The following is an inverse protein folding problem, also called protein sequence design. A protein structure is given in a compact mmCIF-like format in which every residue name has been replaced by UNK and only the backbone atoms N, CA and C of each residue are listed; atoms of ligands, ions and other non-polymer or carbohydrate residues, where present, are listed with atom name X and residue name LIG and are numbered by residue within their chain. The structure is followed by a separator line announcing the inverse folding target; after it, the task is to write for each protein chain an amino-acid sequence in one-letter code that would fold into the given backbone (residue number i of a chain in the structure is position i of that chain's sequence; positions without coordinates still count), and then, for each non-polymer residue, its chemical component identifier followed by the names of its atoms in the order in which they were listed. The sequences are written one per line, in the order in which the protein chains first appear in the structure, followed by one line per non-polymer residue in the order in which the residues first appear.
data_IF_069754637573
#
_entry.id   IF_069754637573
#
_cell.length_a   1.000
_cell.length_b   1.000
_cell.length_c   1.000
_cell.angle_alpha   90.00
_cell.angle_beta   90.00
_cell.angle_gamma   90.00
#
_symmetry.space_group_name_H-M   'P 1'
#
loop_
_entity.id
_entity.type
_entity.pdbx_description
1 polymer ?
#
# COMPACT_ATOMS: atom_id res chain seq x y z
N UNK A 1 11.98 -26.95 7.91
CA UNK A 1 12.49 -25.91 9.59
C UNK A 1 11.98 -25.34 9.74
N UNK A 2 12.09 -25.75 11.21
CA UNK A 2 10.78 -24.75 11.88
C UNK A 2 10.64 -22.97 11.30
N UNK A 3 9.89 -22.56 11.66
CA UNK A 3 9.68 -21.14 11.43
C UNK A 3 10.69 -20.24 12.58
N UNK A 4 10.58 -19.15 11.85
CA UNK A 4 11.49 -18.29 12.83
C UNK A 4 10.30 -16.76 13.38
N UNK A 5 10.25 -16.36 14.56
CA UNK A 5 9.84 -15.07 14.56
C UNK A 5 10.85 -13.86 13.96
N UNK A 6 9.83 -12.97 12.93
CA UNK A 6 10.50 -12.12 12.04
C UNK A 6 11.08 -11.07 12.73
N UNK A 7 11.57 -10.06 13.23
CA UNK A 7 11.71 -8.40 14.01
C UNK A 7 12.25 -7.57 12.38
N UNK A 8 12.18 -7.95 11.41
CA UNK A 8 13.11 -7.06 10.29
C UNK A 8 12.50 -7.12 9.07
N UNK A 9 11.69 -6.67 8.43
CA UNK A 9 11.15 -6.53 6.71
C UNK A 9 9.92 -6.98 6.90
N UNK A 10 9.55 -8.08 6.15
CA UNK A 10 8.00 -8.64 5.58
C UNK A 10 8.06 -9.97 5.91
N UNK A 11 7.08 -10.00 6.93
CA UNK A 11 6.86 -11.51 7.14
C UNK A 11 6.04 -12.84 6.33
N UNK A 12 6.99 -13.55 6.05
CA UNK A 12 6.28 -15.07 5.14
C UNK A 12 6.14 -16.24 5.94
N UNK A 13 4.64 -16.26 5.63
CA UNK A 13 3.66 -17.33 6.38
C UNK A 13 4.46 -18.66 6.98
N UNK A 14 5.51 -18.86 4.87
CA UNK A 14 6.08 -20.52 5.36
C UNK A 14 7.41 -19.85 6.15
N UNK A 15 7.85 -19.19 6.74
CA UNK A 15 8.96 -18.62 7.15
C UNK A 15 9.07 -18.56 8.59
N UNK A 16 7.74 -17.34 8.97
CA UNK A 16 7.74 -17.34 10.18
C UNK A 16 6.38 -17.31 10.88
N UNK A 17 6.46 -17.70 12.02
CA UNK A 17 5.66 -17.59 13.09
C UNK A 17 4.86 -15.84 13.29
N UNK A 18 3.37 -15.55 12.71
CA UNK A 18 2.92 -14.70 12.49
C UNK A 18 1.49 -14.71 12.47
N UNK A 19 0.70 -13.71 13.06
CA UNK A 19 -0.50 -13.54 13.11
C UNK A 19 -1.44 -13.75 12.05
N UNK A 20 -2.87 -14.34 11.78
CA UNK A 20 -3.34 -14.70 10.51
C UNK A 20 -4.37 -13.56 10.60
N UNK A 21 -3.93 -13.02 9.27
CA UNK A 21 -4.31 -11.69 8.57
C UNK A 21 -5.84 -11.33 8.20
N UNK A 22 -6.29 -12.83 7.91
CA UNK A 22 -7.52 -13.27 6.50
C UNK A 22 -8.49 -12.22 7.43
N UNK A 23 -8.89 -11.69 8.82
CA UNK A 23 -10.28 -10.94 9.16
C UNK A 23 -9.26 -9.51 8.51
N UNK A 24 -8.73 -9.37 8.99
CA UNK A 24 -8.06 -7.57 8.25
C UNK A 24 -7.77 -7.56 7.05
N UNK A 25 -7.64 -8.41 6.12
CA UNK A 25 -7.80 -8.33 5.19
C UNK A 25 -9.20 -7.93 4.35
N UNK A 26 -9.61 -9.20 4.83
CA UNK A 26 -11.50 -9.16 4.51
C UNK A 26 -11.96 -7.71 4.87
N UNK A 27 -11.61 -7.15 5.96
CA UNK A 27 -11.95 -5.60 6.29
C UNK A 27 -11.46 -4.53 5.22
N UNK A 28 -10.27 -4.54 5.39
CA UNK A 28 -9.69 -3.86 3.62
C UNK A 28 -10.45 -3.60 2.74
N UNK A 29 -10.26 -4.89 2.45
CA UNK A 29 -11.37 -5.31 1.11
C UNK A 29 -12.48 -5.22 0.24
N UNK A 30 -13.54 -4.71 1.89
CA UNK A 30 -14.99 -4.10 1.85
C UNK A 30 -14.61 -3.07 1.40
N UNK A 31 -13.15 -1.92 2.19
CA UNK A 31 -13.08 -0.59 1.05
C UNK A 31 -12.91 -0.62 -0.06
N UNK A 32 -12.08 -1.35 -0.50
CA UNK A 32 -11.80 -1.53 -1.90
C UNK A 32 -13.16 -1.87 -2.49
N UNK A 33 -14.07 -2.97 -2.00
CA UNK A 33 -14.57 -3.34 -2.98
C UNK A 33 -16.29 -2.26 -3.19
N UNK A 34 -16.07 -1.53 -2.62
CA UNK A 34 -16.63 -0.24 -1.83
C UNK A 34 -16.60 1.07 -2.82
N UNK A 35 -15.17 0.86 -3.92
CA UNK A 35 -14.29 1.54 -4.41
C UNK A 35 -14.02 2.95 -3.51
N UNK A 36 -13.55 2.77 -2.41
CA UNK A 36 -12.90 3.96 -1.72
C UNK A 36 -11.31 3.65 -1.90
N UNK A 37 -11.03 5.27 -1.81
CA UNK A 37 -9.49 5.66 -1.44
C UNK A 37 -9.16 5.86 -0.15
N UNK A 38 -8.34 5.91 0.38
CA UNK A 38 -8.07 5.30 2.02
C UNK A 38 -6.49 5.55 1.95
N UNK A 39 -6.41 5.93 3.29
CA UNK A 39 -4.66 5.76 3.70
C UNK A 39 -4.34 4.64 5.01
N UNK A 40 -3.61 4.21 4.74
CA UNK A 40 -2.98 3.15 6.03
C UNK A 40 -1.65 4.09 6.59
N UNK A 41 -2.37 5.05 7.54
CA UNK A 41 -1.27 5.72 8.50
C UNK A 41 -1.22 5.02 9.90
N UNK A 42 -0.04 3.90 9.97
CA UNK A 42 0.41 3.85 11.00
C UNK A 42 1.73 3.62 11.36
N UNK A 43 2.51 3.95 12.60
CA UNK A 43 3.56 4.12 13.49
C UNK A 43 4.72 3.13 12.68
N UNK A 44 6.01 3.47 12.35
CA UNK A 44 7.40 2.02 11.85
C UNK A 44 6.51 0.99 12.51
N UNK A 45 7.33 -0.29 11.90
CA UNK A 45 7.00 -1.49 11.92
C UNK A 45 5.54 -2.16 12.71
N UNK A 46 4.52 -1.42 12.03
CA UNK A 46 3.09 -1.67 12.54
C UNK A 46 2.30 -2.74 11.38
N UNK A 47 3.38 -3.69 10.38
CA UNK A 47 2.82 -4.51 9.74
C UNK A 47 2.45 -3.55 8.61
N UNK A 48 2.25 -2.62 8.47
CA UNK A 48 2.46 -1.83 6.90
C UNK A 48 2.14 -3.21 5.28
N UNK A 49 3.06 -3.02 5.52
CA UNK A 49 4.38 -3.74 3.97
C UNK A 49 3.62 -5.43 3.96
N UNK A 50 3.42 -6.24 5.17
CA UNK A 50 2.86 -7.17 5.21
C UNK A 50 1.84 -7.44 5.17
N UNK A 51 0.65 -5.96 5.75
CA UNK A 51 -0.91 -6.38 5.47
C UNK A 51 -0.89 -5.99 3.98
N UNK A 52 -0.15 -5.00 3.79
CA UNK A 52 -0.36 -4.63 1.97
C UNK A 52 -0.06 -5.83 1.52
N UNK A 53 0.93 -6.75 1.24
CA UNK A 53 1.40 -7.95 0.65
C UNK A 53 0.04 -9.33 1.02
N UNK A 54 -0.28 -9.17 1.96
CA UNK A 54 -1.67 -10.03 2.10
C UNK A 54 -2.92 -9.76 1.03
N UNK A 55 -2.96 -8.59 1.32
CA UNK A 55 -4.29 -7.95 0.75
C UNK A 55 -3.94 -8.08 -0.80
N UNK A 56 -2.46 -7.77 -1.57
CA UNK A 56 -2.49 -7.75 -2.49
C UNK A 56 -2.94 -9.17 -3.01
N UNK A 57 -2.52 -10.38 -2.51
CA UNK A 57 -2.60 -11.58 -2.82
C UNK A 57 -4.33 -12.31 -2.57
N UNK A 58 -4.87 -11.22 -1.78
CA UNK A 58 -6.09 -11.53 -1.80
C UNK A 58 -7.17 -11.06 -3.22
N UNK A 59 -6.41 -9.40 -3.76
CA UNK A 59 -7.05 -9.14 -4.44
C UNK A 59 -6.68 -9.45 -5.71
N UNK A 60 -6.11 -9.64 -6.29
CA UNK A 60 -5.79 -10.44 -7.56
C UNK A 60 -6.53 -11.09 -7.97
N UNK A 61 -7.60 -12.07 -6.96
CA UNK A 61 -8.65 -12.65 -8.03
C UNK A 61 -9.55 -11.83 -8.86
N UNK A 62 -10.16 -10.68 -8.12
CA UNK A 62 -11.06 -9.71 -8.66
C UNK A 62 -10.40 -8.69 -9.59
N UNK A 63 -9.47 -8.47 -9.45
CA UNK A 63 -8.76 -6.66 -9.82
C UNK A 63 -7.12 -7.09 -10.10
N UNK A 64 -6.98 -6.42 -11.07
CA UNK A 64 -5.50 -5.63 -11.80
C UNK A 64 -5.24 -5.07 -10.47
N UNK A 65 -4.18 -5.81 -9.65
CA UNK A 65 -3.44 -4.38 -8.07
C UNK A 65 -2.12 -4.42 -9.30
N UNK A 66 -1.81 -3.05 -9.08
CA UNK A 66 -0.15 -2.05 -9.10
C UNK A 66 -0.56 -1.89 -7.74
N UNK A 67 1.07 -2.68 -7.53
CA UNK A 67 1.90 -2.03 -5.79
C UNK A 67 3.10 -1.51 -6.30
N UNK A 68 3.45 -0.48 -5.81
CA UNK A 68 3.82 0.58 -5.74
C UNK A 68 4.77 0.91 -4.40
N UNK A 69 5.95 1.19 -4.23
CA UNK A 69 7.16 1.25 -3.17
C UNK A 69 7.56 2.63 -3.54
N UNK A 70 7.50 4.02 -2.83
CA UNK A 70 7.82 5.15 -3.08
C UNK A 70 9.58 5.63 -2.68
N UNK A 71 9.51 4.73 -1.67
CA UNK A 71 11.17 4.43 -1.45
C UNK A 71 12.28 4.23 -2.41
N UNK A 72 11.73 3.60 -3.82
CA UNK A 72 12.55 3.30 -4.63
C UNK A 72 12.52 5.08 -5.97
N UNK A 73 11.44 5.67 -5.55
CA UNK A 73 11.66 7.03 -6.33
C UNK A 73 12.90 7.74 -5.57
N UNK A 74 13.79 8.40 -6.12
CA UNK A 74 14.42 9.14 -5.92
C UNK A 74 14.10 10.94 -6.09
N UNK A 75 14.99 11.54 -5.66
CA UNK A 75 14.93 13.02 -5.33
C UNK A 75 14.41 13.45 -6.85
N UNK A 76 15.66 12.53 -7.47
CA UNK A 76 15.20 12.95 -9.47
C UNK A 76 13.85 12.90 -9.75
N UNK A 77 13.28 11.90 -9.49
CA UNK A 77 11.91 11.41 -10.03
C UNK A 77 10.97 12.82 -9.25
N UNK A 78 11.02 13.75 -8.15
CA UNK A 78 10.18 14.42 -8.09
C UNK A 78 10.51 15.60 -8.27
N UNK A 79 11.71 16.17 -9.21
CA UNK A 79 12.13 17.03 -9.54
C UNK A 79 11.43 18.05 -10.31
N UNK A 80 10.38 17.18 -11.06
CA UNK A 80 9.89 17.71 -11.99
C UNK A 80 8.44 17.29 -12.40
N UNK A 81 7.18 17.89 -12.85
CA UNK A 81 6.14 17.17 -12.99
C UNK A 81 6.12 15.73 -14.47
N UNK A 82 6.89 16.44 -15.53
CA UNK A 82 7.19 15.03 -16.20
C UNK A 82 7.89 13.96 -15.91
N UNK A 83 9.27 14.26 -14.73
CA UNK A 83 9.93 13.10 -14.20
C UNK A 83 9.07 12.28 -13.39
N UNK A 84 8.16 12.53 -12.85
CA UNK A 84 7.40 11.74 -11.91
C UNK A 84 6.24 11.14 -12.43
N UNK A 85 5.73 12.45 -13.52
CA UNK A 85 4.70 11.44 -14.92
C UNK A 85 5.29 10.29 -15.68
N UNK A 86 6.74 10.43 -16.11
CA UNK A 86 7.64 9.10 -16.59
C UNK A 86 8.04 8.01 -16.12
N UNK A 87 8.44 8.37 -14.74
CA UNK A 87 8.77 6.99 -13.82
C UNK A 87 7.69 6.83 -13.18
N UNK A 88 6.24 7.14 -12.78
CA UNK A 88 4.64 7.03 -12.36
C UNK A 88 4.64 6.09 -13.07
N UNK A 89 4.59 6.19 -14.56
CA UNK A 89 3.86 5.47 -16.01
C UNK A 89 4.82 3.89 -16.23
N UNK A 90 5.69 4.41 -15.86
CA UNK A 90 7.29 3.52 -16.21
C UNK A 90 7.18 2.04 -15.05
N UNK A 91 6.93 2.29 -13.89
CA UNK A 91 6.57 1.77 -12.68
C UNK A 91 5.06 0.60 -12.84
N UNK A 92 4.00 1.41 -13.35
CA UNK A 92 3.28 0.66 -13.71
C UNK A 92 2.96 -0.11 -14.52
N UNK A 93 3.60 0.05 -15.80
CA UNK A 93 4.02 -0.82 -17.09
C UNK A 93 4.85 -1.88 -16.66
N UNK A 94 5.64 -1.83 -15.60
CA UNK A 94 6.45 -3.10 -14.90
C UNK A 94 5.98 -3.72 -13.71
N UNK A 95 5.04 -3.22 -13.09
CA UNK A 95 4.33 -3.91 -12.81
C UNK A 95 2.94 -4.81 -13.60
N UNK A 96 2.46 -4.27 -14.25
CA UNK A 96 1.76 -5.15 -15.55
C UNK A 96 2.59 -6.12 -15.55
N UNK A 97 3.51 -5.53 -16.16
CA UNK A 97 4.45 -7.09 -17.33
C UNK A 97 4.95 -8.18 -16.05
N UNK A 98 5.81 -7.70 -15.00
CA UNK A 98 5.75 -8.46 -14.24
C UNK A 98 5.45 -9.96 -13.41
N UNK A 99 3.81 -8.96 -13.19
CA UNK A 99 2.53 -9.86 -12.90
C UNK A 99 1.53 -10.44 -13.50
N UNK A 100 1.41 -9.96 -14.75
CA UNK A 100 0.41 -10.44 -15.63
C UNK A 100 0.43 -10.65 -16.58
N UNK A 101 0.21 -12.00 -17.44
CA UNK A 101 1.26 -12.56 -18.87
C UNK A 101 0.31 -12.17 -19.95
N UNK A 102 -1.39 -11.95 -19.67
CA UNK A 102 -2.25 -12.27 -20.88
C UNK A 102 -2.94 -10.75 -20.85
N UNK A 103 -3.54 -9.83 -21.65
CA UNK A 103 -4.21 -9.42 -20.99
C UNK A 103 -5.39 -8.86 -22.42
N UNK A 104 -6.60 -8.24 -22.37
CA UNK A 104 -7.16 -8.01 -23.59
C UNK A 104 -6.80 -7.19 -24.23
N UNK A 105 -7.32 -7.33 -25.45
CA UNK A 105 -6.74 -6.81 -26.87
C UNK A 105 -6.45 -5.17 -26.84
N UNK A 106 -7.78 -4.52 -26.31
CA UNK A 106 -8.01 -3.23 -26.02
C UNK A 106 -7.25 -2.95 -24.82
N UNK A 107 -6.73 -3.69 -23.32
CA UNK A 107 -5.69 -2.88 -22.66
C UNK A 107 -4.56 -3.33 -22.90
N UNK A 108 -3.78 -4.52 -24.10
CA UNK A 108 -2.48 -4.33 -24.55
C UNK A 108 -2.17 -3.03 -25.14
N UNK A 109 -3.23 -2.93 -26.13
CA UNK A 109 -3.44 -1.27 -26.76
C UNK A 109 -3.11 0.00 -25.88
N UNK A 110 -3.96 0.04 -25.02
CA UNK A 110 -3.89 1.42 -23.97
C UNK A 110 -2.13 0.84 -23.34
N UNK A 111 -1.51 -0.54 -23.22
CA UNK A 111 -0.53 -0.40 -22.25
C UNK A 111 0.78 -0.19 -23.46
N UNK A 112 0.74 -0.55 -24.37
CA UNK A 112 1.21 0.03 -25.37
C UNK A 112 1.50 1.15 -26.16
N UNK A 113 0.00 2.04 -26.05
CA UNK A 113 -0.05 3.56 -26.09
C UNK A 113 1.34 4.20 -25.19
N UNK A 114 0.72 3.49 -23.68
CA UNK A 114 1.36 4.28 -22.74
C UNK A 114 3.16 4.40 -22.75
N UNK A 115 3.57 3.03 -22.98
CA UNK A 115 4.98 2.43 -23.52
C UNK A 115 5.33 3.46 -24.46
N UNK A 116 4.96 3.82 -25.78
CA UNK A 116 5.07 4.52 -26.29
C UNK A 116 5.31 6.19 -26.41
N UNK A 117 4.56 6.52 -25.72
CA UNK A 117 4.82 7.87 -25.14
C UNK A 117 5.67 8.39 -24.20
N UNK A 118 6.33 7.34 -23.23
CA UNK A 118 7.54 7.43 -22.29
C UNK A 118 8.56 6.85 -22.61
N UNK A 119 8.89 6.46 -24.05
CA UNK A 119 9.96 5.76 -24.58
C UNK A 119 10.21 7.34 -25.96
N UNK A 120 9.21 8.19 -25.67
CA UNK A 120 9.88 9.19 -26.99
C UNK A 120 10.63 10.08 -25.86
N UNK A 121 12.32 10.14 -26.90
CA UNK A 121 13.69 10.44 -26.59
C UNK A 121 13.85 11.89 -27.20
N UNK A 122 14.15 12.69 -26.88
CA UNK A 122 14.73 13.15 -25.32
C UNK A 122 13.52 12.89 -24.50
N UNK A 123 13.72 12.84 -23.29
CA UNK A 123 12.44 12.43 -22.23
C UNK A 123 11.77 13.24 -22.39
N UNK A 124 10.27 12.90 -22.48
CA UNK A 124 8.91 14.31 -23.20
C UNK A 124 8.99 14.96 -21.77
N UNK A 125 9.44 16.09 -22.03
CA UNK A 125 9.61 17.31 -21.11
C UNK A 125 7.49 17.99 -20.79
N UNK A 126 6.71 17.60 -21.91
CA UNK A 126 5.56 17.67 -22.14
C UNK A 126 4.88 16.76 -21.24
N UNK A 127 5.19 15.70 -21.33
CA UNK A 127 4.51 14.57 -20.42
C UNK A 127 3.79 15.05 -18.95
N UNK A 128 2.99 15.77 -19.37
CA UNK A 128 2.51 16.27 -17.60
C UNK A 128 1.70 15.03 -16.88
N UNK A 129 0.77 15.29 -15.42
CA UNK A 129 0.47 14.52 -14.65
C UNK A 129 -0.90 14.52 -15.63
N UNK A 130 -2.03 15.47 -16.13
CA UNK A 130 -2.59 15.68 -16.95
C UNK A 130 -2.81 14.83 -17.83
N UNK A 131 -1.57 14.51 -18.61
CA UNK A 131 -1.28 13.98 -19.85
C UNK A 131 -1.45 12.21 -19.31
N UNK A 132 -0.20 11.73 -18.03
CA UNK A 132 -0.34 10.34 -17.48
C UNK A 132 -1.57 9.99 -17.11
N UNK A 133 -2.60 11.00 -16.31
CA UNK A 133 -3.85 10.26 -15.93
C UNK A 133 -4.98 10.46 -16.74
N UNK A 134 -4.81 10.94 -18.35
CA UNK A 134 -5.63 10.21 -19.43
C UNK A 134 -5.36 8.76 -19.98
N UNK A 135 -4.07 8.56 -19.80
CA UNK A 135 -3.59 7.32 -20.44
C UNK A 135 -3.73 6.34 -19.23
N UNK A 136 -3.77 6.61 -17.78
CA UNK A 136 -4.68 5.61 -17.13
C UNK A 136 -6.45 5.48 -17.47
N UNK A 137 -6.68 6.41 -17.71
CA UNK A 137 -8.23 6.42 -17.80
C UNK A 137 -8.57 5.47 -18.96
N UNK A 138 -7.85 5.20 -19.69
CA UNK A 138 -7.79 4.76 -21.13
C UNK A 138 -7.87 3.47 -20.85
N UNK A 139 -6.58 3.17 -19.34
CA UNK A 139 -6.14 1.73 -19.16
C UNK A 139 -7.02 1.52 -18.40
N UNK A 140 -7.71 2.14 -17.66
CA UNK A 140 -8.87 1.85 -16.53
C UNK A 140 -10.37 1.31 -17.43
N UNK A 141 -10.67 2.18 -18.75
CA UNK A 141 -11.43 2.24 -19.47
C UNK A 141 -11.39 0.52 -20.30
N UNK A 142 -10.25 0.01 -20.41
CA UNK A 142 -10.28 -0.87 -21.52
C UNK A 142 -9.72 -2.41 -20.88
N UNK A 143 -9.51 -2.15 -19.41
CA UNK A 143 -9.56 -3.32 -18.33
C UNK A 143 -10.37 -3.71 -18.37
N UNK A 144 -10.42 -5.37 -18.48
CA UNK A 144 -11.92 -6.25 -18.02
C UNK A 144 -11.95 -6.76 -16.55
N UNK A 145 -10.58 -6.36 -15.81
CA UNK A 145 -11.12 -5.99 -14.17
C UNK A 145 -11.04 -5.04 -13.84
N UNK A 146 -11.60 -4.34 -12.64
CA UNK A 146 -11.55 -3.41 -11.99
C UNK A 146 -9.71 -2.78 -11.86
N UNK A 147 -8.89 -1.71 -11.68
CA UNK A 147 -7.74 -1.82 -11.22
C UNK A 147 -7.64 -1.03 -9.78
N UNK A 148 -6.70 -1.64 -9.24
CA UNK A 148 -6.48 -1.20 -7.93
C UNK A 148 -5.30 -0.71 -7.54
N UNK A 149 -4.64 0.33 -7.41
CA UNK A 149 -3.54 1.10 -7.35
C UNK A 149 -2.96 1.03 -5.44
N UNK A 150 -2.15 0.38 -5.17
CA UNK A 150 -1.26 0.15 -3.68
C UNK A 150 -0.12 1.26 -3.54
N UNK A 151 0.04 2.10 -2.74
CA UNK A 151 1.65 2.81 -2.67
C UNK A 151 2.06 2.97 -1.55
N UNK A 152 2.83 1.95 -1.38
CA UNK A 152 3.77 1.94 0.24
C UNK A 152 4.82 3.16 -0.02
N UNK A 153 4.93 3.47 1.43
CA UNK A 153 6.37 4.44 2.03
C UNK A 153 6.13 5.97 1.31
N UNK A 154 4.50 6.30 1.00
CA UNK A 154 4.15 7.82 0.31
C UNK A 154 5.02 9.18 1.53
N UNK A 155 5.53 8.59 2.71
CA UNK A 155 6.06 9.30 3.57
C UNK A 155 7.04 10.15 2.70
N UNK A 156 7.70 9.09 2.04
CA UNK A 156 9.11 9.86 0.77
C UNK A 156 8.51 10.48 0.13
N UNK A 157 7.99 10.80 -0.43
CA UNK A 157 7.34 11.78 -1.40
C UNK A 157 6.67 13.24 -0.96
N UNK A 158 6.63 13.07 0.21
CA UNK A 158 5.51 13.83 1.87
C UNK A 158 6.18 15.16 1.01
N UNK A 159 7.38 15.21 1.11
CA UNK A 159 7.98 16.82 0.70
C UNK A 159 7.74 17.54 -0.36
N UNK A 160 7.19 16.99 -1.47
CA UNK A 160 7.57 17.51 -2.82
C UNK A 160 6.02 17.95 -3.31
N UNK A 161 5.54 19.11 -3.93
CA UNK A 161 5.13 19.61 -4.58
C UNK A 161 4.53 19.09 -5.83
N UNK A 162 5.07 18.13 -6.26
CA UNK A 162 4.63 17.32 -7.70
C UNK A 162 3.87 15.78 -7.05
N UNK A 163 4.25 15.58 -5.50
CA UNK A 163 3.26 14.53 -5.08
C UNK A 163 2.03 15.14 -4.56
N UNK A 164 2.19 16.14 -4.41
CA UNK A 164 0.43 17.15 -4.03
C UNK A 164 -0.20 17.33 -5.55
N UNK A 165 0.76 17.38 -6.15
CA UNK A 165 -0.35 18.15 -7.42
C UNK A 165 -0.83 16.62 -8.30
N UNK A 166 0.01 15.46 -8.44
CA UNK A 166 -0.45 13.87 -8.12
C UNK A 166 -1.69 13.64 -7.53
N UNK A 167 -1.56 13.76 -5.98
CA UNK A 167 -2.83 14.03 -5.20
C UNK A 167 -4.15 14.54 -5.59
N UNK A 168 -4.13 15.23 -6.26
CA UNK A 168 -4.86 16.20 -6.53
C UNK A 168 -5.64 15.98 -8.16
N UNK A 169 -4.98 15.20 -8.81
CA UNK A 169 -5.00 14.36 -9.78
C UNK A 169 -6.05 13.55 -9.47
N UNK A 170 -5.60 12.56 -8.51
CA UNK A 170 -6.33 11.53 -8.13
C UNK A 170 -7.37 11.62 -7.42
N UNK A 171 -7.61 12.69 -7.19
CA UNK A 171 -8.68 13.80 -6.15
C UNK A 171 -9.80 13.88 -7.42
N UNK A 172 -9.59 14.58 -8.32
CA UNK A 172 -10.29 15.13 -9.81
C UNK A 172 -10.11 13.77 -10.40
N UNK A 173 -9.90 12.45 -10.64
CA UNK A 173 -10.35 11.63 -11.00
C UNK A 173 -11.54 10.51 -10.12
N UNK A 174 -11.32 10.43 -9.20
CA UNK A 174 -12.44 9.86 -7.99
C UNK A 174 -13.72 10.85 -7.80
N UNK A 175 -13.67 12.06 -8.29
CA UNK A 175 -14.60 12.96 -8.62
C UNK A 175 -15.75 12.81 -9.54
N UNK A 176 -14.96 12.34 -10.61
CA UNK A 176 -15.37 12.71 -12.01
C UNK A 176 -15.45 10.97 -12.37
N UNK A 177 -15.51 10.31 -11.50
CA UNK A 177 -15.41 8.65 -11.94
C UNK A 177 -17.01 8.18 -11.93
N UNK A 178 -17.69 8.95 -11.86
CA UNK A 178 -19.21 8.34 -12.47
C UNK A 178 -18.98 9.30 -14.46
N UNK A 179 -18.38 9.38 -14.49
CA UNK A 179 -18.20 10.18 -16.48
C UNK A 179 -16.99 9.48 -17.07
N UNK A 180 -16.05 9.51 -16.20
CA UNK A 180 -14.54 8.75 -16.54
C UNK A 180 -14.25 7.65 -16.20
N UNK A 181 -13.48 6.94 -16.59
CA UNK A 181 -13.01 5.62 -16.02
C UNK A 181 -11.96 5.76 -15.12
N UNK A 182 -12.06 5.72 -13.67
CA UNK A 182 -10.62 6.12 -12.59
C UNK A 182 -10.88 4.36 -12.14
N UNK A 183 -9.57 4.48 -11.35
CA UNK A 183 -9.51 3.23 -10.65
C UNK A 183 -10.70 2.63 -9.27
N UNK A 184 -10.52 1.30 -9.43
CA UNK A 184 -11.47 0.70 -8.26
C UNK A 184 -11.30 1.49 -6.65
N UNK A 185 -9.78 1.27 -6.16
CA UNK A 185 -9.40 1.89 -5.22
C UNK A 185 -8.15 2.76 -5.35
N UNK A 186 -7.83 3.72 -4.63
CA UNK A 186 -6.41 4.06 -4.30
C UNK A 186 -5.90 3.71 -3.23
N UNK A 187 -4.92 2.67 -2.46
CA UNK A 187 -4.39 2.61 -1.22
C UNK A 187 -2.93 3.38 -1.02
N UNK A 188 -2.63 4.42 0.15
CA UNK A 188 -1.59 5.05 0.18
C UNK A 188 -1.38 4.80 1.92
N UNK A 189 0.03 4.05 1.86
CA UNK A 189 0.48 3.86 3.46
C UNK A 189 1.89 4.71 3.31
N UNK A 190 1.66 4.56 4.68
CA UNK A 190 3.06 5.69 5.23
C UNK A 190 2.86 5.91 6.96
N UNK A 191 3.59 6.84 7.35
CA UNK A 191 3.69 7.02 8.78
C UNK A 191 2.43 8.40 9.35
N UNK A 192 2.68 9.24 8.46
CA UNK A 192 2.14 10.41 8.42
C UNK A 192 0.84 10.16 7.89
N UNK A 193 -0.26 11.50 8.51
CA UNK A 193 -1.13 11.63 8.01
C UNK A 193 -1.27 12.66 6.61
N UNK A 194 -1.80 12.21 5.75
CA UNK A 194 -1.55 12.23 3.98
C UNK A 194 -2.50 13.67 4.21
N UNK A 195 -3.30 13.78 4.96
CA UNK A 195 -4.45 15.22 4.62
C UNK A 195 -3.76 16.38 5.77
N UNK A 196 -2.90 16.31 5.91
CA UNK A 196 -1.97 17.05 6.73
C UNK A 196 -0.57 17.76 5.80
N UNK A 197 -0.30 17.27 5.18
CA UNK A 197 0.78 17.74 3.98
C UNK A 197 1.39 19.00 3.65
N UNK A 198 0.10 19.99 3.28
CA UNK A 198 -0.23 21.39 2.86
C UNK A 198 0.77 21.79 4.32
N UNK A 199 0.25 21.69 5.68
CA UNK A 199 0.39 22.54 6.44
C UNK A 199 2.00 22.74 6.99
N UNK A 200 2.09 21.69 6.63
CA UNK A 200 4.12 21.30 6.83
C UNK A 200 4.92 22.08 5.42
N UNK A 201 3.95 21.85 4.29
CA UNK A 201 5.10 22.86 3.14
C UNK A 201 4.54 24.18 2.63
N UNK A 202 3.62 24.96 3.38
CA UNK A 202 3.40 26.10 2.95
C UNK A 202 2.18 26.12 4.27
N UNK A 203 3.34 26.92 5.64
CA UNK A 203 2.65 27.30 7.04
C UNK A 203 2.25 28.66 6.81
N UNK A 204 1.99 29.52 6.16
CA UNK A 204 1.67 30.71 5.85
C UNK A 204 0.51 31.07 4.82
N UNK A 205 -0.09 29.65 4.42
CA UNK A 205 -1.17 29.26 3.54
C UNK A 205 -2.62 28.97 4.24
N UNK A 206 -2.56 29.09 5.48
CA UNK A 206 -3.46 27.94 6.17
C UNK A 206 -5.02 28.11 5.93
N UNK A 207 -5.31 29.12 5.45
CA UNK A 207 -6.81 29.59 5.52
C UNK A 207 -7.48 29.55 4.07
N UNK A 208 -7.01 28.90 2.89
CA UNK A 208 -7.24 28.86 1.50
C UNK A 208 -7.14 27.38 0.82
N UNK A 209 -7.07 26.41 1.58
CA UNK A 209 -7.23 25.31 0.78
C UNK A 209 -7.63 24.07 1.51
N UNK A 210 -8.22 22.88 1.17
CA UNK A 210 -8.60 21.77 1.33
C UNK A 210 -7.96 21.18 1.22
N UNK A 211 -7.29 19.61 1.69
CA UNK A 211 -6.30 19.35 1.39
C UNK A 211 -6.75 17.99 0.19
N UNK A 212 -5.74 18.40 -1.21
CA UNK A 212 -6.12 17.57 -2.08
C UNK A 212 -6.57 16.16 -1.88
N UNK A 213 -6.15 15.19 -0.67
CA UNK A 213 -6.80 13.69 -0.25
C UNK A 213 -7.65 14.10 0.88
N UNK A 214 -8.86 15.12 1.13
CA UNK A 214 -10.03 15.13 1.52
C UNK A 214 -11.09 14.17 1.13
N UNK A 215 -11.16 13.58 0.04
CA UNK A 215 -11.89 12.45 -0.88
C UNK A 215 -11.16 11.03 -0.03
N UNK A 216 -10.62 11.05 0.93
CA UNK A 216 -10.14 9.95 1.39
C UNK A 216 -11.15 9.14 2.69
N UNK A 217 -11.66 8.19 2.46
CA UNK A 217 -12.37 7.14 3.54
C UNK A 217 -11.22 7.36 4.85
N UNK A 218 -12.02 7.01 6.22
CA UNK A 218 -11.12 7.07 7.20
C UNK A 218 -11.08 5.29 7.29
N UNK A 219 -9.94 5.38 7.25
CA UNK A 219 -9.38 3.66 8.21
C UNK A 219 -9.35 3.51 9.18
N UNK A 220 -10.32 2.81 9.59
CA UNK A 220 -10.97 2.67 11.31
C UNK A 220 -10.42 1.00 11.31
N UNK A 221 -9.85 0.49 10.39
CA UNK A 221 -9.30 -0.90 10.64
C UNK A 221 -8.17 -1.33 11.88
N UNK A 222 -8.12 -2.22 13.14
CA UNK A 222 -7.22 -2.29 13.95
C UNK A 222 -6.16 -3.38 13.18
N UNK A 223 -4.66 -2.55 13.38
CA UNK A 223 -3.41 -3.08 12.89
C UNK A 223 -2.63 -3.81 14.03
N UNK A 224 -3.48 -3.54 15.01
CA UNK A 224 -3.23 -4.16 16.55
C UNK A 224 -3.01 -5.66 16.64
N UNK A 225 -2.12 -6.63 17.50
CA UNK A 225 -2.51 -7.95 17.56
C UNK A 225 -3.27 -8.04 18.15
N UNK A 226 -4.79 -8.80 18.56
CA UNK A 226 -5.40 -8.98 19.52
C UNK A 226 -4.54 -10.38 19.84
N UNK A 227 -5.22 -10.36 21.42
CA UNK A 227 -4.68 -11.98 22.02
C UNK A 227 -5.05 -12.63 21.58
N UNK A 228 -5.89 -13.44 20.84
CA UNK A 228 -6.24 -14.09 20.16
C UNK A 228 -5.42 -14.52 18.71
N UNK A 229 -5.00 -13.55 18.21
CA UNK A 229 -4.07 -13.30 17.16
C UNK A 229 -2.47 -13.70 17.40
N UNK A 230 -2.18 -13.28 18.94
CA UNK A 230 -1.39 -13.69 19.86
C UNK A 230 -1.27 -15.12 19.74
N UNK A 231 -2.08 -15.71 20.60
CA UNK A 231 -2.56 -17.26 20.71
C UNK A 231 -2.51 -18.21 19.54
N UNK A 232 -2.84 -17.63 18.39
CA UNK A 232 -2.74 -18.33 17.32
C UNK A 232 -1.37 -18.25 16.88
N UNK A 233 -0.76 -17.42 16.36
CA UNK A 233 0.99 -17.37 16.24
C UNK A 233 1.68 -18.01 17.51
N UNK A 234 1.55 -18.17 18.56
CA UNK A 234 1.79 -18.58 19.50
C UNK A 234 1.81 -20.44 19.30
N UNK A 235 0.40 -20.72 19.29
CA UNK A 235 0.01 -22.37 18.74
C UNK A 235 1.02 -22.69 17.83
N UNK A 236 1.72 -21.97 16.39
CA UNK A 236 1.96 -22.68 15.67
C UNK A 236 3.81 -22.81 16.63
N UNK A 237 4.16 -21.95 17.12
CA UNK A 237 5.35 -22.14 17.49
C UNK A 237 5.17 -23.13 19.07
N UNK A 238 4.39 -23.73 19.66
CA UNK A 238 4.32 -24.42 20.50
C UNK A 238 4.11 -25.60 19.85
N UNK A 239 3.80 -25.90 18.74
CA UNK A 239 3.52 -27.21 17.68
C UNK A 239 4.80 -27.39 17.32
N UNK A 240 5.57 -26.58 16.99
CA UNK A 240 7.14 -27.29 16.40
C UNK A 240 8.39 -27.53 17.91
N UNK A 241 7.95 -26.69 18.65
CA UNK A 241 8.93 -26.87 19.82
C UNK A 241 8.90 -27.72 21.47
N UNK A 242 7.20 -27.73 21.48
CA UNK A 242 6.28 -28.34 22.46
C UNK A 242 7.47 -27.98 23.83
N UNK A 243 7.28 -26.21 24.46
CA UNK A 243 7.70 -26.06 25.14
C UNK A 243 6.97 -26.21 26.64
N UNK A 244 5.45 -26.75 26.49
CA UNK A 244 4.80 -27.01 27.42
C UNK A 244 4.21 -25.42 28.09
N UNK A 245 4.35 -23.87 27.18
CA UNK A 245 3.87 -23.34 27.54
C UNK A 245 1.82 -23.05 27.74
N UNK A 246 1.61 -22.41 28.93
CA UNK A 246 0.40 -21.90 28.87
C UNK A 246 -0.10 -20.82 27.51
N UNK A 247 -0.20 -20.81 26.72
CA UNK A 247 -0.54 -20.03 25.32
C UNK A 247 -1.24 -19.21 25.76
N UNK A 248 -2.70 -19.16 26.76
CA UNK A 248 -3.30 -18.19 26.67
C UNK A 248 -3.04 -17.38 27.57
N UNK A 249 -2.16 -17.24 28.85
CA UNK A 249 -1.69 -16.52 29.67
C UNK A 249 0.06 -16.21 28.77
N UNK A 250 0.24 -16.58 28.40
CA UNK A 250 1.53 -16.02 27.35
C UNK A 250 0.87 -14.93 26.43
N UNK A 251 -0.04 -15.43 25.42
CA UNK A 251 -0.51 -14.46 24.62
C UNK A 251 -1.39 -12.86 25.60
N UNK A 252 -1.57 -13.24 26.76
CA UNK A 252 -2.37 -12.18 27.77
C UNK A 252 -0.97 -11.37 28.23
N UNK A 253 -0.10 -11.69 28.80
CA UNK A 253 1.08 -10.81 29.08
C UNK A 253 1.78 -10.51 28.29
N UNK A 254 1.90 -11.02 26.42
CA UNK A 254 2.67 -10.42 25.54
C UNK A 254 1.40 -9.07 25.13
N UNK A 255 0.13 -9.13 25.12
CA UNK A 255 -0.51 -8.35 24.46
C UNK A 255 -0.78 -7.34 25.63
N UNK A 256 -0.88 -7.70 27.33
CA UNK A 256 -0.41 -6.61 28.18
C UNK A 256 0.59 -5.45 28.05
N UNK A 257 1.88 -6.12 27.98
CA UNK A 257 3.35 -5.05 27.88
C UNK A 257 3.20 -4.65 26.34
N UNK A 258 2.54 -4.92 25.41
CA UNK A 258 2.56 -4.53 24.18
C UNK A 258 1.37 -3.65 23.83
N UNK A 259 0.63 -3.86 24.17
CA UNK A 259 -0.88 -3.41 23.68
C UNK A 259 -1.08 -4.09 22.11
N UNK A 260 -0.24 -5.38 21.89
CA UNK A 260 -0.33 -5.72 20.22
C UNK A 260 0.20 -5.05 19.36
N UNK A 261 1.52 -4.19 19.73
CA UNK A 261 1.64 -3.73 19.18
C UNK A 261 2.90 -4.58 18.06
N UNK A 262 2.99 -4.68 16.71
CA UNK A 262 3.33 -6.05 15.96
C UNK A 262 4.42 -6.23 16.07
N UNK A 263 5.64 -5.42 15.73
CA UNK A 263 7.14 -5.06 16.13
C UNK A 263 7.23 -5.82 17.52
N UNK A 264 6.70 -5.16 18.74
CA UNK A 264 7.42 -5.48 20.15
C UNK A 264 6.68 -7.03 20.50
N UNK A 265 5.23 -7.61 20.14
CA UNK A 265 5.17 -8.37 19.80
C UNK A 265 6.16 -9.93 19.33
N UNK A 266 6.55 -9.85 18.42
CA UNK A 266 7.38 -10.34 17.43
C UNK A 266 8.92 -10.39 18.36
N UNK A 267 9.17 -9.73 18.69
CA UNK A 267 10.51 -8.87 19.37
C UNK A 267 10.49 -10.01 20.96
N UNK A 268 9.79 -9.38 22.07
CA UNK A 268 9.63 -10.51 22.77
C UNK A 268 9.40 -11.88 22.57
N UNK A 269 9.07 -11.89 21.80
CA UNK A 269 8.67 -13.42 20.99
C UNK A 269 10.24 -14.56 20.88
N UNK A 270 10.47 -13.71 19.87
CA UNK A 270 12.19 -13.72 19.59
C UNK A 270 13.09 -14.08 20.48
N UNK A 271 12.87 -12.79 21.31
CA UNK A 271 14.11 -13.19 22.63
C UNK A 271 13.81 -13.74 24.01
N UNK A 272 12.18 -14.71 24.19
CA UNK A 272 11.72 -15.62 24.66
C UNK A 272 12.56 -17.42 24.00
N UNK A 273 12.06 -16.92 22.46
CA UNK A 273 13.38 -18.31 21.94
C UNK A 273 14.41 -18.31 21.87
N UNK A 274 15.31 -17.29 21.94
CA UNK A 274 17.01 -17.30 21.79
C UNK A 274 17.22 -17.50 23.39
N UNK A 275 16.26 -18.04 24.18
CA UNK A 275 16.99 -18.23 25.86
C UNK A 275 16.69 -19.26 26.14
N UNK A 276 15.68 -20.13 25.45
CA UNK A 276 15.15 -21.37 25.80
C UNK A 276 16.04 -22.69 25.09
#
# INVERSE_FOLDING_TARGET
MPKVFNTAAICIPQEHYMVNLDSRVREIKKLVDAGKYFTINRARQYGKTTTLRALYRNLMKDYYVVSLDFQTFGSAEFETESRFANSFADSILEEFERRYREFPKKMEESLENLRRKISERPLNENFTLRSLFGYLSDLCASADKPIVIMIDEVDSASNNQVFLDFLAQLRAQYIDRDIQPAFQSVILAGVYDIKNLKRKLRPEEEHKYNSPWNIAAEFTVDMSFSKEEIAGMLEEYEADYHTGMNINDMAQWLHNYTSGYPFLVSRLCQLMDERI
#
